data_IF_372090436742
#
_entry.id   IF_372090436742
#
_cell.length_a   1.000
_cell.length_b   1.000
_cell.length_c   1.000
_cell.angle_alpha   90.00
_cell.angle_beta   90.00
_cell.angle_gamma   90.00
#
_symmetry.space_group_name_H-M   'P 1'
#
loop_
_entity.id
_entity.type
_entity.pdbx_description
1 polymer ?
#
# COMPACT_ATOMS: atom_id res chain seq x y z
N UNK A 1 -18.56 20.69 9.87
CA UNK A 1 -19.42 21.69 8.64
C UNK A 1 -19.32 20.99 7.44
N UNK A 2 -18.50 19.65 7.19
CA UNK A 2 -19.21 18.31 5.91
C UNK A 2 -19.32 17.32 7.85
N UNK A 3 -20.42 16.58 7.37
CA UNK A 3 -21.15 15.88 8.70
C UNK A 3 -21.37 14.69 7.84
N UNK A 4 -21.91 13.51 8.42
CA UNK A 4 -22.31 12.34 7.78
C UNK A 4 -23.44 12.15 7.65
N UNK A 5 -24.41 12.17 6.71
CA UNK A 5 -25.80 12.49 5.98
C UNK A 5 -26.74 10.77 6.54
N UNK A 6 -28.03 11.29 7.09
CA UNK A 6 -28.51 10.28 7.65
C UNK A 6 -28.65 9.62 6.51
N UNK A 7 -29.11 9.60 5.29
CA UNK A 7 -29.93 9.08 4.32
C UNK A 7 -28.73 8.72 3.25
N UNK A 8 -27.42 8.57 2.99
CA UNK A 8 -26.41 8.62 2.37
C UNK A 8 -25.73 7.00 2.76
N UNK A 9 -25.22 5.86 2.03
CA UNK A 9 -24.88 5.11 2.31
C UNK A 9 -23.35 5.75 2.22
N UNK A 10 -22.14 5.34 2.71
CA UNK A 10 -20.97 5.67 2.73
C UNK A 10 -20.28 4.18 3.23
N UNK A 11 -19.10 4.31 2.19
CA UNK A 11 -18.17 2.85 1.77
C UNK A 11 -16.67 3.40 2.21
N UNK A 12 -16.18 3.03 2.97
CA UNK A 12 -14.34 3.24 2.69
C UNK A 12 -13.67 2.20 3.19
N UNK A 13 -12.66 1.94 1.75
CA UNK A 13 -11.62 1.12 1.79
C UNK A 13 -10.61 1.55 2.16
N UNK A 14 -9.55 1.29 3.01
CA UNK A 14 -8.45 1.21 3.80
C UNK A 14 -7.04 0.56 2.66
N UNK A 15 -6.06 1.39 2.37
CA UNK A 15 -5.04 0.83 1.39
C UNK A 15 -3.81 1.02 2.38
N UNK A 16 -2.90 -0.49 2.11
CA UNK A 16 -1.23 -0.26 3.11
C UNK A 16 -0.40 -0.79 2.09
N UNK A 17 0.31 -0.22 2.21
CA UNK A 17 1.45 -0.78 1.23
C UNK A 17 2.56 -0.80 2.22
N UNK A 18 2.95 -0.87 3.99
CA UNK A 18 3.84 -0.79 4.23
C UNK A 18 3.86 -2.26 5.26
N UNK A 19 5.14 -2.26 5.41
CA UNK A 19 5.55 -3.82 6.61
C UNK A 19 6.02 -3.01 7.78
N UNK A 20 5.26 -3.64 9.13
CA UNK A 20 5.85 -3.03 10.37
C UNK A 20 7.04 -3.97 11.19
N UNK A 21 8.06 -2.96 11.21
CA UNK A 21 9.50 -3.72 11.29
C UNK A 21 9.93 -2.69 12.77
N UNK A 22 11.18 -2.60 12.98
CA UNK A 22 11.52 -2.05 14.16
C UNK A 22 13.03 -0.72 13.54
N UNK A 23 13.39 -0.11 14.22
CA UNK A 23 13.96 1.20 13.90
C UNK A 23 15.67 0.38 14.90
N UNK A 24 16.30 1.06 14.78
CA UNK A 24 17.69 0.77 15.69
C UNK A 24 17.93 0.67 17.36
N UNK A 25 16.74 1.18 17.27
CA UNK A 25 16.26 1.58 18.98
C UNK A 25 15.30 0.29 19.37
N UNK A 26 15.08 -0.30 18.39
CA UNK A 26 14.07 -1.38 18.53
C UNK A 26 12.37 -0.51 19.01
N UNK A 27 12.44 0.35 18.28
CA UNK A 27 10.85 1.07 18.51
C UNK A 27 10.47 0.46 17.01
N UNK A 28 8.99 0.16 16.92
CA UNK A 28 7.99 -0.01 15.75
C UNK A 28 8.14 1.04 15.17
N UNK A 29 7.88 0.73 13.67
CA UNK A 29 8.35 1.58 12.48
C UNK A 29 7.61 0.82 11.22
N UNK A 30 6.73 1.32 10.29
CA UNK A 30 6.41 0.93 8.84
C UNK A 30 7.52 1.19 7.91
N UNK A 31 7.59 0.75 6.96
CA UNK A 31 8.69 0.49 6.06
C UNK A 31 7.88 0.42 4.40
N UNK A 32 8.07 0.66 3.51
CA UNK A 32 7.17 0.56 2.67
C UNK A 32 7.78 -0.52 1.98
N UNK A 33 6.72 -1.77 1.00
CA UNK A 33 7.17 -2.51 0.57
C UNK A 33 7.75 -2.04 -0.82
N UNK A 34 8.88 -2.69 -1.30
CA UNK A 34 9.74 -2.03 -2.06
C UNK A 34 9.56 -2.57 -3.35
N UNK A 35 8.58 -3.03 -3.71
CA UNK A 35 8.12 -4.03 -5.06
C UNK A 35 6.80 -3.84 -5.21
N UNK A 36 6.04 -3.22 -4.54
CA UNK A 36 5.00 -3.03 -4.66
C UNK A 36 4.52 -1.60 -4.48
N UNK A 37 5.01 -0.59 -3.98
CA UNK A 37 5.18 0.75 -3.46
C UNK A 37 5.68 1.78 -4.67
N UNK A 38 5.25 2.24 -5.07
CA UNK A 38 5.48 3.44 -6.10
C UNK A 38 6.90 4.19 -5.54
N UNK A 39 8.17 4.37 -6.49
CA UNK A 39 9.46 5.09 -5.87
C UNK A 39 9.27 6.05 -5.27
N UNK A 40 8.43 7.19 -6.32
CA UNK A 40 8.04 7.93 -5.80
C UNK A 40 7.06 8.80 -4.18
N UNK A 41 6.78 7.45 -3.76
CA UNK A 41 5.89 7.46 -2.42
C UNK A 41 6.76 7.30 -1.33
N UNK A 42 8.08 6.02 -1.78
CA UNK A 42 8.53 5.74 -0.74
C UNK A 42 9.28 6.69 0.23
N UNK A 43 9.52 7.73 -0.13
CA UNK A 43 10.09 8.88 1.11
C UNK A 43 8.56 9.74 1.65
N UNK A 44 7.80 9.32 1.34
CA UNK A 44 6.53 9.57 1.87
C UNK A 44 6.45 8.54 3.17
N UNK A 45 6.41 7.35 2.72
CA UNK A 45 6.10 6.10 3.27
C UNK A 45 6.79 6.14 4.60
N UNK A 46 8.21 6.06 4.25
CA UNK A 46 9.18 5.99 5.22
C UNK A 46 9.42 7.83 6.42
N UNK A 47 8.42 8.50 6.08
CA UNK A 47 8.33 9.44 6.86
C UNK A 47 7.01 9.71 7.31
N UNK A 48 5.98 8.97 7.06
CA UNK A 48 4.72 8.68 7.44
C UNK A 48 5.19 7.59 8.26
N UNK A 49 5.71 6.19 8.39
CA UNK A 49 5.78 5.52 9.04
C UNK A 49 6.90 5.36 10.30
N UNK A 50 7.43 6.26 10.00
CA UNK A 50 8.90 6.66 11.18
C UNK A 50 8.54 6.96 12.62
N UNK A 51 8.98 7.47 13.49
CA UNK A 51 8.92 7.64 14.66
C UNK A 51 8.24 9.27 15.27
N UNK A 52 7.93 9.59 13.99
CA UNK A 52 7.62 11.49 13.84
C UNK A 52 5.69 11.48 14.25
N UNK A 53 5.51 11.03 14.36
CA UNK A 53 3.88 11.01 14.68
C UNK A 53 3.78 10.56 16.39
N UNK A 54 3.74 9.28 16.43
CA UNK A 54 4.32 8.91 17.93
C UNK A 54 4.98 9.65 18.92
N UNK A 55 6.20 9.89 18.56
CA UNK A 55 7.19 10.86 19.79
C UNK A 55 7.18 12.41 19.14
N UNK A 56 6.81 13.31 18.19
CA UNK A 56 6.65 14.39 18.09
C UNK A 56 4.81 15.11 18.40
N UNK A 57 4.09 14.66 17.81
CA UNK A 57 2.41 14.60 18.25
C UNK A 57 1.98 14.01 18.80
N UNK A 58 2.62 12.76 19.61
CA UNK A 58 2.51 11.71 20.75
C UNK A 58 1.03 11.45 20.37
N UNK A 59 0.74 10.80 18.94
CA UNK A 59 -0.29 9.60 18.36
C UNK A 59 0.18 8.36 18.76
N UNK A 60 -0.81 7.18 18.74
CA UNK A 60 -0.59 6.22 18.47
C UNK A 60 0.20 5.32 16.99
N UNK A 61 1.25 4.25 17.92
CA UNK A 61 1.71 3.43 16.65
C UNK A 61 1.10 3.19 15.30
N UNK A 62 -0.29 3.19 15.42
CA UNK A 62 -1.00 3.12 14.39
C UNK A 62 -1.22 3.88 13.37
N UNK A 63 -0.81 5.29 13.70
CA UNK A 63 -0.80 5.98 12.57
C UNK A 63 1.14 5.67 11.64
N UNK A 64 1.44 4.53 11.67
CA UNK A 64 2.54 4.12 11.22
C UNK A 64 2.47 3.25 9.58
N UNK A 65 1.38 2.72 9.83
CA UNK A 65 1.12 2.08 8.66
C UNK A 65 0.65 2.79 7.31
N UNK A 66 0.63 2.95 6.45
CA UNK A 66 0.45 3.83 5.20
C UNK A 66 0.91 3.21 3.74
N UNK A 67 -0.20 3.95 3.39
CA UNK A 67 -0.26 3.64 1.09
C UNK A 67 1.19 4.35 0.77
N UNK A 68 1.66 5.01 1.30
CA UNK A 68 3.18 5.83 0.66
C UNK A 68 2.56 7.73 0.39
N UNK A 69 0.98 7.56 0.89
CA UNK A 69 0.28 9.23 0.67
C UNK A 69 0.00 9.64 2.19
N UNK A 70 -1.09 8.51 2.62
CA UNK A 70 -1.76 8.64 4.04
C UNK A 70 -1.70 7.73 4.68
N UNK A 71 -1.84 7.21 5.79
CA UNK A 71 -1.97 6.77 7.30
C UNK A 71 -3.18 5.55 6.98
N UNK A 72 -3.21 4.76 7.08
CA UNK A 72 -4.32 3.51 7.14
C UNK A 72 -5.12 3.57 8.16
N UNK A 73 -4.83 4.15 9.34
CA UNK A 73 -5.80 4.81 10.18
C UNK A 73 -7.03 5.37 9.94
N UNK A 74 -6.74 6.44 8.94
CA UNK A 74 -7.10 7.96 8.56
C UNK A 74 -8.41 7.59 7.07
N UNK A 75 -8.16 6.61 6.59
CA UNK A 75 -8.87 5.99 5.59
C UNK A 75 -10.32 5.34 6.22
N UNK A 76 -10.39 4.80 7.29
CA UNK A 76 -11.94 4.19 7.71
C UNK A 76 -12.82 5.47 7.68
N UNK A 77 -12.55 6.60 8.10
CA UNK A 77 -14.24 7.49 8.10
C UNK A 77 -13.57 8.64 8.29
N UNK A 78 -14.67 9.73 8.38
CA UNK A 78 -14.22 11.01 8.79
C UNK A 78 -14.28 10.94 10.24
N UNK A 79 -13.91 11.77 11.60
CA UNK A 79 -13.67 12.29 12.04
C UNK A 79 -14.63 11.92 13.22
N UNK A 80 -16.22 12.20 12.99
CA UNK A 80 -17.48 12.03 13.80
C UNK A 80 -18.48 10.92 13.42
N UNK A 81 -18.18 10.73 12.46
CA UNK A 81 -19.39 9.41 11.84
C UNK A 81 -18.93 7.93 12.24
N UNK A 82 -19.90 7.33 12.10
CA UNK A 82 -20.17 6.07 13.10
C UNK A 82 -19.72 5.08 11.97
N UNK A 83 -18.69 4.35 12.65
CA UNK A 83 -18.42 3.16 11.67
C UNK A 83 -18.80 2.13 12.17
N UNK A 84 -19.06 1.25 10.84
CA UNK A 84 -19.18 -0.08 11.19
C UNK A 84 -19.34 -0.93 10.21
N UNK A 85 -18.14 -2.73 10.53
CA UNK A 85 -17.47 -3.40 9.87
C UNK A 85 -18.53 -3.75 9.20
N UNK A 86 -18.50 -3.72 7.24
CA UNK A 86 -18.95 -4.23 6.50
C UNK A 86 -18.68 -5.63 6.37
N UNK A 87 -20.11 -6.09 6.88
CA UNK A 87 -20.34 -7.52 6.88
C UNK A 87 -21.37 -8.11 5.86
N UNK A 88 -21.77 -7.61 5.10
CA UNK A 88 -22.48 -7.81 3.82
C UNK A 88 -24.25 -7.10 4.06
N UNK A 89 -24.00 -6.23 4.87
CA UNK A 89 -25.41 -5.58 5.15
C UNK A 89 -25.15 -3.95 5.33
N UNK A 90 -25.45 -2.93 4.06
CA UNK A 90 -25.08 -1.93 4.02
C UNK A 90 -25.84 -1.45 5.15
N UNK A 91 -25.46 -0.66 5.97
CA UNK A 91 -26.27 0.74 6.74
C UNK A 91 -25.99 1.74 6.53
N UNK A 92 -27.51 2.63 6.31
CA UNK A 92 -27.33 3.93 5.88
C UNK A 92 -27.14 5.23 6.91
N UNK A 93 -26.31 6.14 6.80
CA UNK A 93 -26.15 7.55 7.52
C UNK A 93 -24.83 6.78 8.45
N UNK A 94 -24.22 5.71 7.65
CA UNK A 94 -22.97 5.18 8.81
C UNK A 94 -22.01 5.01 7.40
N UNK A 95 -20.43 4.82 7.75
CA UNK A 95 -19.31 4.44 7.42
C UNK A 95 -19.32 2.69 7.10
N UNK A 96 -19.66 2.31 6.05
CA UNK A 96 -19.16 1.09 6.24
C UNK A 96 -18.01 0.46 6.13
N UNK A 97 -17.57 0.23 6.62
CA UNK A 97 -15.69 -0.46 6.64
C UNK A 97 -15.42 -1.45 6.00
N UNK A 98 -15.21 -1.32 4.50
CA UNK A 98 -14.36 -2.53 3.69
C UNK A 98 -13.26 -3.23 4.07
N UNK A 99 -13.27 -4.36 3.77
CA UNK A 99 -12.02 -5.05 4.27
C UNK A 99 -10.40 -4.51 3.80
N UNK A 100 -9.77 -4.41 4.23
CA UNK A 100 -8.39 -3.50 4.07
C UNK A 100 -7.95 -4.45 2.90
N UNK A 101 -7.59 -3.51 1.83
CA UNK A 101 -6.62 -3.76 0.50
C UNK A 101 -5.09 -3.28 0.70
N UNK A 102 -4.18 -4.81 1.03
CA UNK A 102 -3.20 -4.81 1.26
C UNK A 102 -1.74 -5.45 0.33
N UNK A 103 -0.88 -4.74 0.26
CA UNK A 103 0.00 -4.28 -0.58
C UNK A 103 -0.24 -3.78 -1.56
N UNK A 104 -1.16 -2.30 -1.53
CA UNK A 104 -1.27 -1.54 -2.77
C UNK A 104 -0.96 0.11 -1.86
N UNK A 105 -0.38 0.17 -3.03
CA UNK A 105 -0.14 2.43 -2.71
C UNK A 105 -1.31 2.88 -2.94
N UNK A 106 -0.95 4.21 -2.53
CA UNK A 106 -1.91 5.09 -2.97
C UNK A 106 -2.90 5.18 -4.47
N UNK A 107 -1.81 4.96 -5.34
CA UNK A 107 -2.17 4.84 -6.77
C UNK A 107 -2.64 3.61 -7.48
N UNK A 108 -2.25 2.61 -6.94
CA UNK A 108 -2.46 1.30 -7.55
C UNK A 108 -4.26 1.21 -7.04
N UNK A 109 -4.36 1.41 -6.32
CA UNK A 109 -6.00 1.16 -5.91
C UNK A 109 -6.52 2.23 -6.95
N UNK A 110 -6.46 3.09 -7.47
CA UNK A 110 -6.78 3.65 -8.57
C UNK A 110 -6.59 3.36 -10.07
N UNK A 111 -5.72 2.30 -10.16
CA UNK A 111 -5.58 1.74 -11.64
C UNK A 111 -3.87 1.96 -11.99
N UNK A 112 -3.55 2.55 -10.86
CA UNK A 112 -2.01 2.60 -11.49
C UNK A 112 -1.25 1.91 -10.65
N UNK A 113 -1.22 0.37 -11.14
CA UNK A 113 -0.33 -0.42 -11.00
C UNK A 113 -0.05 -1.87 -12.23
N UNK A 114 0.03 -2.69 -12.00
CA UNK A 114 0.23 -4.12 -12.82
C UNK A 114 -0.86 -4.97 -12.68
N UNK A 115 -1.37 -4.92 -11.44
CA UNK A 115 -2.78 -5.70 -10.66
C UNK A 115 -3.96 -5.58 -11.47
N UNK A 116 -4.46 -6.30 -12.55
CA UNK A 116 -5.35 -6.23 -13.08
C UNK A 116 -6.94 -6.33 -11.86
N UNK A 117 -6.45 -6.83 -11.17
CA UNK A 117 -7.41 -7.69 -10.22
C UNK A 117 -7.88 -5.99 -9.68
N UNK A 118 -7.32 -5.03 -9.21
CA UNK A 118 -8.10 -3.68 -9.18
C UNK A 118 -8.84 -3.29 -9.95
N UNK A 119 -9.50 -4.44 -11.26
CA UNK A 119 -10.97 -4.06 -11.57
C UNK A 119 -12.06 -4.59 -11.51
N UNK A 120 -11.64 -5.86 -10.69
CA UNK A 120 -12.86 -6.69 -10.48
C UNK A 120 -12.86 -5.92 -8.95
N UNK A 121 -12.55 -5.06 -8.01
CA UNK A 121 -12.87 -4.30 -6.70
C UNK A 121 -14.11 -3.44 -7.39
N UNK A 122 -13.51 -2.84 -8.67
CA UNK A 122 -14.46 -1.83 -9.06
C UNK A 122 -16.18 -2.09 -9.60
N UNK A 123 -15.82 -3.30 -10.17
CA UNK A 123 -16.55 -4.16 -10.78
C UNK A 123 -17.82 -4.48 -9.99
N UNK A 124 -17.19 -5.35 -8.90
CA UNK A 124 -18.06 -5.69 -7.56
C UNK A 124 -18.88 -4.59 -6.76
N UNK A 125 -17.84 -3.47 -6.40
CA UNK A 125 -18.53 -2.30 -5.85
C UNK A 125 -19.69 -1.64 -6.53
N UNK A 126 -19.41 -1.43 -7.64
CA UNK A 126 -20.57 -0.87 -8.72
C UNK A 126 -21.76 -1.92 -8.65
N UNK A 127 -21.61 -3.12 -8.44
CA UNK A 127 -23.00 -4.15 -8.15
C UNK A 127 -23.47 -4.12 -7.01
N UNK A 128 -22.66 -3.46 -6.14
CA UNK A 128 -22.88 -3.34 -4.43
C UNK A 128 -23.57 -2.20 -4.51
N UNK A 129 -23.11 -0.78 -5.11
CA UNK A 129 -24.09 0.23 -5.40
C UNK A 129 -24.87 -0.16 -6.58
N UNK A 130 -25.15 -0.75 -7.21
CA UNK A 130 -26.29 -0.84 -8.25
C UNK A 130 -26.96 -1.55 -7.33
N UNK A 131 -26.97 -2.47 -5.78
CA UNK A 131 -27.71 -3.28 -5.20
C UNK A 131 -28.38 -2.48 -4.51
N UNK A 132 -28.46 -1.18 -4.03
CA UNK A 132 -28.82 -0.51 -2.73
C UNK A 132 -30.10 -0.35 -2.96
N UNK A 133 -31.00 0.05 -1.97
CA UNK A 133 -32.15 -0.15 -1.89
C UNK A 133 -32.72 1.53 -2.33
N UNK A 134 -33.65 1.70 -2.98
CA UNK A 134 -34.12 2.93 -3.86
C UNK A 134 -35.55 3.46 -2.54
N UNK A 135 -35.10 3.56 -1.55
CA UNK A 135 -36.60 4.46 -0.68
C UNK A 135 -36.99 2.66 0.16
N UNK A 136 -38.14 2.84 0.83
CA UNK A 136 -38.59 1.99 2.03
C UNK A 136 -39.07 0.82 1.67
N UNK A 137 -39.10 0.41 0.56
CA UNK A 137 -39.97 -0.73 0.04
C UNK A 137 -38.94 -1.87 0.00
N UNK A 138 -38.46 -2.02 0.95
CA UNK A 138 -37.93 -3.97 1.49
C UNK A 138 -37.95 -5.35 0.62
N UNK A 139 -38.17 -5.44 -0.12
CA UNK A 139 -38.95 -6.81 -0.59
C UNK A 139 -37.55 -8.08 -0.71
N UNK A 140 -37.63 -8.93 0.22
CA UNK A 140 -36.69 -10.12 -0.16
C UNK A 140 -36.10 -10.27 -1.19
N UNK A 141 -35.83 -9.88 -2.45
CA UNK A 141 -35.15 -9.69 -3.48
C UNK A 141 -33.93 -8.73 -3.47
N UNK A 142 -33.63 -8.14 -2.67
CA UNK A 142 -32.82 -7.21 -1.67
C UNK A 142 -32.18 -8.29 -0.88
N UNK A 143 -32.55 -9.09 -0.38
CA UNK A 143 -31.83 -9.52 0.65
C UNK A 143 -30.59 -10.37 -0.05
N UNK A 144 -30.80 -11.75 -1.26
CA UNK A 144 -30.47 -12.28 -1.83
C UNK A 144 -29.18 -11.69 -3.04
N UNK A 145 -29.82 -10.73 -3.36
CA UNK A 145 -29.30 -9.78 -4.61
C UNK A 145 -27.71 -9.58 -3.60
N UNK A 146 -28.00 -9.33 -2.17
CA UNK A 146 -26.99 -8.44 -1.04
C UNK A 146 -25.73 -9.55 -1.08
N UNK A 147 -26.01 -10.92 -0.48
CA UNK A 147 -25.02 -12.40 -0.26
C UNK A 147 -24.33 -12.34 -1.57
N UNK A 148 -24.88 -12.09 -2.43
CA UNK A 148 -24.61 -12.86 -3.99
C UNK A 148 -23.38 -11.86 -4.35
N UNK A 149 -23.73 -10.20 -3.98
CA UNK A 149 -23.00 -9.07 -4.49
C UNK A 149 -21.55 -8.96 -3.35
N UNK A 150 -22.04 -9.66 -1.90
CA UNK A 150 -21.05 -9.45 -1.08
C UNK A 150 -20.10 -10.48 -1.24
N UNK A 151 -20.85 -11.78 -1.91
CA UNK A 151 -19.84 -13.15 -2.08
C UNK A 151 -18.80 -12.31 -3.23
N UNK A 152 -19.15 -11.28 -4.36
CA UNK A 152 -18.27 -11.15 -5.22
C UNK A 152 -17.31 -10.21 -4.89
N UNK A 153 -17.76 -9.13 -3.35
CA UNK A 153 -16.68 -7.94 -3.22
C UNK A 153 -15.75 -9.00 -2.12
N UNK A 154 -16.19 -9.79 -1.72
CA UNK A 154 -15.19 -10.36 -0.84
C UNK A 154 -14.50 -11.51 -1.34
N UNK A 155 -14.92 -11.93 -2.59
CA UNK A 155 -14.12 -12.40 -3.53
C UNK A 155 -13.07 -11.62 -4.87
N UNK A 156 -13.52 -10.26 -4.78
CA UNK A 156 -12.58 -10.00 -5.76
C UNK A 156 -11.16 -9.48 -4.41
N UNK A 157 -11.60 -8.59 -3.39
CA UNK A 157 -10.74 -8.25 -2.59
C UNK A 157 -9.81 -9.32 -1.81
N UNK A 158 -10.07 -10.69 -1.54
CA UNK A 158 -9.20 -11.98 -1.65
C UNK A 158 -8.26 -11.80 -2.94
N UNK A 159 -8.72 -11.94 -4.01
CA UNK A 159 -7.96 -12.23 -5.24
C UNK A 159 -6.89 -10.80 -5.69
N UNK A 160 -7.32 -9.86 -5.30
CA UNK A 160 -6.63 -8.59 -5.22
C UNK A 160 -5.72 -9.11 -3.94
N UNK A 161 -5.76 -8.89 -2.49
CA UNK A 161 -4.85 -9.25 -2.03
C UNK A 161 -4.15 -10.58 -1.57
N UNK A 162 -4.42 -11.48 -2.73
CA UNK A 162 -3.22 -12.53 -2.93
C UNK A 162 -2.53 -12.59 -4.09
N UNK A 163 -3.00 -11.29 -4.84
CA UNK A 163 -1.98 -11.00 -6.07
C UNK A 163 -0.88 -10.14 -5.22
N UNK A 164 -1.24 -9.38 -4.82
CA UNK A 164 -0.35 -7.93 -4.27
C UNK A 164 1.07 -8.96 -3.25
N UNK A 165 0.19 -10.03 -2.85
CA UNK A 165 1.03 -10.92 -1.79
C UNK A 165 1.95 -12.22 -2.28
N UNK A 166 1.60 -12.20 -3.68
CA UNK A 166 2.64 -13.27 -4.56
C UNK A 166 4.03 -12.54 -5.04
N UNK A 167 4.04 -10.95 -4.76
CA UNK A 167 4.93 -10.13 -4.80
C UNK A 167 6.11 -10.42 -4.33
N UNK A 168 6.92 -11.43 -4.20
CA UNK A 168 7.87 -11.11 -3.10
C UNK A 168 9.36 -11.22 -3.21
N UNK A 169 9.71 -11.20 -4.65
CA UNK A 169 10.78 -11.15 -5.40
C UNK A 169 10.87 -10.25 -6.73
N UNK A 170 11.78 -9.68 -7.13
CA UNK A 170 11.81 -8.74 -8.32
C UNK A 170 11.42 -9.63 -9.48
N UNK A 171 11.97 -10.99 -9.88
CA UNK A 171 11.42 -11.88 -10.54
C UNK A 171 9.85 -12.46 -10.57
N UNK A 172 9.07 -11.92 -9.79
CA UNK A 172 7.66 -11.82 -9.21
C UNK A 172 7.21 -11.09 -10.25
N UNK A 173 7.84 -9.45 -9.84
CA UNK A 173 7.03 -8.02 -10.34
C UNK A 173 7.45 -8.58 -11.92
N UNK A 174 8.67 -9.35 -12.15
CA UNK A 174 8.53 -9.47 -13.91
C UNK A 174 8.48 -10.52 -14.78
N UNK A 175 7.65 -10.99 -13.97
CA UNK A 175 6.64 -12.47 -14.72
C UNK A 175 5.34 -11.42 -14.86
N UNK A 176 4.69 -10.31 -14.35
CA UNK A 176 3.46 -9.54 -13.94
C UNK A 176 3.58 -8.82 -15.12
N UNK A 177 4.68 -8.80 -15.97
CA UNK A 177 5.02 -7.66 -17.44
C UNK A 177 5.17 -8.33 -18.40
N UNK A 178 5.61 -10.38 -18.68
CA UNK A 178 5.77 -10.84 -19.50
C UNK A 178 5.01 -10.74 -20.24
N UNK A 179 3.89 -10.33 -20.19
CA UNK A 179 2.79 -10.33 -21.34
C UNK A 179 2.14 -9.03 -20.52
N UNK A 180 2.80 -8.37 -21.28
CA UNK A 180 1.85 -6.40 -20.90
C UNK A 180 0.56 -6.52 -21.04
N UNK A 181 -0.46 -5.98 -20.73
CA UNK A 181 -1.98 -6.23 -21.23
C UNK A 181 -2.47 -5.10 -22.21
N UNK A 182 -1.15 -3.81 -21.89
CA UNK A 182 -1.46 -2.73 -22.96
C UNK A 182 0.09 -1.66 -22.78
N UNK A 183 0.70 -0.86 -23.42
CA UNK A 183 1.68 -0.06 -23.46
C UNK A 183 1.49 0.67 -22.26
N UNK A 184 0.44 0.83 -21.19
CA UNK A 184 0.94 1.52 -20.49
C UNK A 184 1.43 0.96 -19.03
N UNK A 185 1.06 -0.60 -19.13
CA UNK A 185 1.76 -1.46 -18.16
C UNK A 185 2.75 -1.72 -18.61
N UNK A 186 3.30 -1.96 -19.94
CA UNK A 186 4.58 -1.58 -20.49
C UNK A 186 5.58 -0.50 -20.09
N UNK A 187 4.96 0.74 -19.98
CA UNK A 187 5.93 1.91 -19.62
C UNK A 187 5.95 1.42 -18.09
N UNK A 188 4.74 1.10 -17.25
CA UNK A 188 4.70 0.91 -15.91
C UNK A 188 5.89 0.47 -15.54
N UNK A 189 6.23 -1.02 -16.23
CA UNK A 189 7.21 -1.86 -15.39
C UNK A 189 8.36 -1.71 -15.80
N UNK A 190 8.47 -0.54 -17.42
CA UNK A 190 10.01 -0.43 -17.98
C UNK A 190 10.74 1.21 -16.69
N UNK A 191 9.58 1.92 -16.26
CA UNK A 191 10.04 2.82 -15.28
C UNK A 191 9.96 2.26 -13.67
N UNK A 192 8.98 1.62 -13.07
CA UNK A 192 9.48 0.88 -12.46
C UNK A 192 10.91 0.35 -12.06
N UNK A 193 11.19 -0.76 -13.21
CA UNK A 193 12.25 -1.51 -13.18
C UNK A 193 14.00 -0.84 -13.71
N UNK A 194 13.73 0.26 -14.29
CA UNK A 194 14.57 1.31 -14.45
C UNK A 194 15.02 2.16 -13.05
N UNK A 195 14.07 2.42 -12.32
CA UNK A 195 14.64 2.43 -11.33
C UNK A 195 15.47 1.42 -9.71
N UNK A 196 14.89 0.07 -10.12
CA UNK A 196 15.90 -0.88 -9.23
C UNK A 196 17.27 -0.90 -10.19
N UNK A 197 17.56 -0.61 -11.20
CA UNK A 197 19.17 -0.44 -11.59
C UNK A 197 19.51 0.82 -10.77
N UNK A 198 18.94 1.86 -10.29
CA UNK A 198 19.45 2.71 -9.71
C UNK A 198 19.85 2.10 -8.00
N UNK A 199 19.45 1.09 -7.44
CA UNK A 199 19.81 0.20 -6.38
C UNK A 199 21.54 -0.58 -6.96
N UNK A 200 21.26 -1.02 -7.97
CA UNK A 200 22.52 -2.23 -8.59
C UNK A 200 23.33 -0.63 -8.65
N UNK A 201 23.06 0.83 -9.26
CA UNK A 201 24.06 1.92 -9.23
C UNK A 201 24.25 2.23 -7.72
N UNK A 202 23.53 2.41 -6.57
CA UNK A 202 23.96 2.69 -5.29
C UNK A 202 24.66 1.62 -4.62
N UNK A 203 24.05 0.25 -4.94
CA UNK A 203 24.92 -1.02 -4.59
C UNK A 203 26.70 -1.00 -5.02
N UNK A 204 26.76 -0.81 -6.52
CA UNK A 204 28.08 -0.94 -7.01
C UNK A 204 28.46 0.86 -6.40
N UNK A 205 28.14 1.72 -6.55
CA UNK A 205 28.67 3.01 -5.20
C UNK A 205 29.50 2.53 -3.89
N UNK A 206 28.08 1.89 -3.39
CA UNK A 206 29.10 1.74 -1.50
C UNK A 206 29.88 0.40 -1.91
N UNK A 207 29.82 -0.23 -2.96
CA UNK A 207 30.98 -1.25 -3.35
C UNK A 207 32.46 -0.16 -3.24
N UNK A 208 32.01 0.46 -4.12
CA UNK A 208 33.57 1.30 -5.09
C UNK A 208 34.01 2.12 -3.84
N UNK A 209 33.30 2.40 -2.94
CA UNK A 209 33.78 3.39 -1.54
C UNK A 209 33.66 2.36 -0.50
N UNK A 210 33.90 1.14 -0.02
CA UNK A 210 34.36 0.68 0.30
C UNK A 210 35.64 0.11 0.43
N UNK A 211 36.02 -0.36 -1.17
CA UNK A 211 37.08 -0.46 -1.42
C UNK A 211 38.35 0.70 -2.20
N UNK A 212 37.60 1.45 -2.11
CA UNK A 212 38.40 3.22 -2.07
C UNK A 212 38.83 3.51 -0.42
N UNK A 213 37.85 2.69 0.36
CA UNK A 213 38.24 3.32 2.09
C UNK A 213 39.12 2.13 2.21
N UNK A 214 39.00 0.94 2.10
CA UNK A 214 40.17 -0.29 2.32
C UNK A 214 41.56 -0.25 1.76
N UNK A 215 41.58 0.44 0.58
CA UNK A 215 42.67 0.93 -0.04
C UNK A 215 43.28 2.16 0.32
N UNK A 216 42.71 3.08 0.89
CA UNK A 216 43.57 4.07 1.96
C UNK A 216 43.91 3.52 3.37
N UNK A 217 43.12 2.63 3.77
CA UNK A 217 43.85 2.37 5.07
C UNK A 217 44.95 1.15 5.03
N UNK A 218 45.44 0.49 3.40
CA UNK A 218 46.28 0.35 2.88
C UNK A 218 47.29 0.55 2.77
N UNK A 219 47.52 2.01 2.16
CA UNK A 219 48.29 2.89 1.91
C UNK A 219 49.17 3.66 2.87
N UNK A 220 48.20 3.96 4.20
CA UNK A 220 48.46 4.36 5.43
C UNK A 220 49.40 3.65 6.05
N UNK A 221 48.83 2.12 6.25
CA UNK A 221 49.84 1.27 6.87
C UNK A 221 51.37 1.09 6.71
N UNK A 222 51.10 1.23 5.13
CA UNK A 222 52.48 1.05 4.36
C UNK A 222 53.37 1.91 4.17
N UNK A 223 52.92 3.35 4.25
CA UNK A 223 53.78 4.21 4.74
C UNK A 223 54.41 4.78 5.94
N UNK A 224 53.47 4.18 7.20
CA UNK A 224 53.75 4.13 8.58
C UNK A 224 54.37 3.15 8.78
N UNK A 225 55.09 2.23 8.17
CA UNK A 225 55.75 1.45 7.95
C UNK A 225 57.28 1.52 7.96
N UNK A 226 57.41 2.33 7.06
CA UNK A 226 58.69 2.68 5.98
C UNK A 226 59.64 4.35 6.95
N UNK A 227 58.70 4.70 7.98
CA UNK A 227 59.39 5.85 9.42
C UNK A 227 59.83 5.20 10.02
N UNK A 228 60.11 3.89 10.15
CA UNK A 228 61.10 3.16 11.13
C UNK A 228 61.77 1.83 10.97
N UNK A 229 62.40 2.73 10.19
CA UNK A 229 63.98 2.07 9.95
C UNK A 229 65.57 2.87 10.06
#
# INVERSE_FOLDING_TARGET
>A
WVETLSDIYYYSYATEDTSSTYNLKLQKISYPNVLTMLLPLDVLSIFLGSRYAPDTLGLSTDWQPNDGAVNTISMNQDYVGDLVEFDGVSEIGKWNQMTQLSGLDHLAVTGVTLLYQVLGIYEAHMELLYSLPVGSSSSRRLVTANSTVTAKLNSAIASLNMATASIQTQEDLETLYENPINTYAENYCANMLNTTLVNDTIATANATVEAATNTSINTDVSSTRMLRG
#
